data_IF_785056808186
#
_entry.id   IF_785056808186
#
_cell.length_a   1.000
_cell.length_b   1.000
_cell.length_c   1.000
_cell.angle_alpha   90.00
_cell.angle_beta   90.00
_cell.angle_gamma   90.00
#
_symmetry.space_group_name_H-M   'P 1'
#
loop_
_entity.id
_entity.type
_entity.pdbx_description
1 polymer ?
#
# COMPACT_ATOMS: atom_id res chain seq x y z
N UNK A 1 -13.81 -17.40 -26.17
CA UNK A 1 -12.61 -16.45 -25.83
C UNK A 1 -13.13 -16.84 -24.53
N UNK A 2 -11.53 -17.09 -23.99
CA UNK A 2 -11.16 -16.95 -22.37
C UNK A 2 -10.63 -15.74 -22.04
N UNK A 3 -11.48 -15.24 -21.03
CA UNK A 3 -11.25 -14.05 -20.78
C UNK A 3 -10.06 -14.45 -20.12
N UNK A 4 -8.87 -13.67 -20.63
CA UNK A 4 -7.83 -13.74 -19.61
C UNK A 4 -8.29 -12.91 -17.98
N UNK A 5 -7.85 -13.82 -16.70
CA UNK A 5 -8.14 -13.58 -15.72
C UNK A 5 -7.26 -11.91 -15.30
N UNK A 6 -7.81 -10.88 -14.84
CA UNK A 6 -7.23 -9.74 -14.64
C UNK A 6 -6.10 -10.30 -13.15
N UNK A 7 -5.18 -9.80 -13.30
CA UNK A 7 -3.95 -9.58 -12.13
C UNK A 7 -3.94 -8.13 -11.22
N UNK A 8 -4.06 -8.27 -10.57
CA UNK A 8 -3.57 -7.06 -9.17
C UNK A 8 -2.44 -7.72 -8.94
N UNK A 9 -1.23 -6.95 -8.45
CA UNK A 9 -0.16 -6.68 -8.03
C UNK A 9 -0.79 -5.78 -6.68
N UNK A 10 -0.08 -6.55 -5.25
CA UNK A 10 -0.53 -6.20 -4.41
C UNK A 10 0.54 -5.70 -3.34
N UNK A 11 0.73 -4.51 -3.02
CA UNK A 11 2.41 -4.55 -2.39
C UNK A 11 1.51 -4.07 -1.03
N UNK A 12 2.25 -4.80 0.15
CA UNK A 12 1.49 -4.87 1.35
C UNK A 12 2.22 -5.53 2.54
N UNK A 13 2.25 -5.70 3.39
CA UNK A 13 2.53 -6.19 4.65
C UNK A 13 1.94 -7.57 5.12
N UNK A 14 2.30 -8.71 5.33
CA UNK A 14 1.69 -9.97 5.07
C UNK A 14 2.15 -10.35 7.23
N UNK A 15 0.82 -10.65 7.42
CA UNK A 15 0.50 -10.99 8.58
C UNK A 15 0.07 -12.54 8.55
N UNK A 16 1.02 -12.93 9.50
CA UNK A 16 0.27 -14.73 10.01
C UNK A 16 -0.87 -14.55 10.83
N UNK A 17 -1.09 -14.02 11.97
CA UNK A 17 -1.83 -14.15 12.67
C UNK A 17 -3.32 -12.90 12.19
N UNK A 18 -4.11 -12.39 11.63
CA UNK A 18 -4.75 -11.28 11.56
C UNK A 18 -5.53 -11.24 10.58
N UNK A 19 -6.44 -10.96 9.89
CA UNK A 19 -7.18 -10.08 8.68
C UNK A 19 -7.21 -8.89 8.36
N UNK A 20 -5.72 -8.78 7.79
CA UNK A 20 -5.54 -7.55 7.56
C UNK A 20 -4.80 -7.37 6.29
N UNK A 21 -4.38 -6.24 5.25
CA UNK A 21 -3.56 -6.65 4.53
C UNK A 21 -3.32 -7.30 3.37
N UNK A 22 -1.97 -8.08 3.43
CA UNK A 22 -2.45 -8.88 2.05
C UNK A 22 -3.14 -9.94 2.27
N UNK A 23 -3.83 -10.63 3.95
CA UNK A 23 -3.94 -11.87 3.50
C UNK A 23 -5.81 -11.30 3.65
N UNK A 24 -6.21 -10.13 3.84
CA UNK A 24 -8.09 -9.62 3.53
C UNK A 24 -7.62 -9.24 2.03
N UNK A 25 -6.61 -8.84 1.47
CA UNK A 25 -6.95 -8.29 -0.12
C UNK A 25 -6.64 -9.57 -0.99
N UNK A 26 -5.52 -10.87 -0.56
CA UNK A 26 -6.17 -12.42 -1.45
C UNK A 26 -7.44 -12.79 -1.50
N UNK A 27 -8.04 -12.64 0.19
CA UNK A 27 -9.24 -13.18 0.26
C UNK A 27 -10.34 -12.15 -0.36
N UNK A 28 -10.16 -10.84 -0.56
CA UNK A 28 -11.58 -9.94 -1.17
C UNK A 28 -11.16 -10.10 -2.46
N UNK A 29 -9.72 -9.50 -3.39
CA UNK A 29 -10.13 -9.99 -4.58
C UNK A 29 -9.96 -11.21 -5.47
N UNK A 30 -9.86 -12.53 -4.70
CA UNK A 30 -10.18 -13.81 -5.03
C UNK A 30 -11.11 -13.94 -5.27
N UNK A 31 -12.69 -13.55 -4.50
CA UNK A 31 -13.96 -13.52 -4.06
C UNK A 31 -14.59 -12.67 -5.50
N UNK A 32 -13.52 -11.72 -5.87
CA UNK A 32 -14.05 -11.11 -7.14
C UNK A 32 -13.31 -11.35 -8.59
N UNK A 33 -13.06 -12.43 -7.92
CA UNK A 33 -12.51 -13.07 -9.72
C UNK A 33 -11.12 -12.84 -10.48
N UNK A 34 -10.42 -11.88 -9.12
CA UNK A 34 -8.89 -11.23 -9.64
C UNK A 34 -7.90 -12.30 -9.19
N UNK A 35 -6.88 -11.88 -9.86
CA UNK A 35 -5.80 -13.00 -9.50
C UNK A 35 -4.60 -12.15 -8.56
N UNK A 36 -4.52 -12.36 -7.33
CA UNK A 36 -3.79 -11.40 -6.50
C UNK A 36 -2.50 -11.70 -6.89
N UNK A 37 -0.98 -11.05 -6.92
CA UNK A 37 0.07 -10.99 -7.22
C UNK A 37 0.69 -10.35 -5.94
N UNK A 38 1.17 -11.50 -5.03
CA UNK A 38 1.54 -10.48 -3.55
C UNK A 38 2.86 -10.19 -3.47
N UNK A 39 3.05 -8.89 -3.40
CA UNK A 39 4.62 -8.69 -3.38
C UNK A 39 4.59 -7.75 -1.81
N UNK A 40 5.32 -8.63 -0.84
CA UNK A 40 5.27 -8.40 0.47
C UNK A 40 6.17 -6.83 0.60
N UNK A 41 6.22 -6.34 1.62
CA UNK A 41 7.14 -5.23 2.38
C UNK A 41 7.04 -5.62 3.51
N UNK A 42 6.58 -6.18 4.45
CA UNK A 42 7.05 -7.15 5.63
C UNK A 42 6.57 -8.12 5.96
N UNK A 43 7.14 -8.89 6.45
CA UNK A 43 5.95 -10.37 7.11
C UNK A 43 5.89 -10.35 8.53
N UNK A 44 5.28 -10.38 8.71
CA UNK A 44 4.75 -10.42 10.67
C UNK A 44 4.00 -12.05 11.18
N UNK A 45 4.55 -12.05 11.49
CA UNK A 45 3.93 -13.38 12.91
C UNK A 45 2.66 -12.78 13.19
N UNK A 46 1.94 -11.96 13.77
CA UNK A 46 0.88 -11.45 13.98
C UNK A 46 1.20 -9.79 13.36
N UNK A 47 -0.21 -9.32 13.30
CA UNK A 47 -0.41 -7.90 13.19
C UNK A 47 -0.15 -7.03 14.65
N UNK A 48 0.33 -6.08 14.51
CA UNK A 48 0.70 -5.41 15.88
C UNK A 48 0.22 -4.93 16.49
N UNK A 49 -1.25 -5.07 16.51
CA UNK A 49 -2.37 -4.95 17.92
C UNK A 49 -2.36 -5.94 18.99
N UNK A 50 -1.16 -7.34 18.34
CA UNK A 50 -0.80 -8.54 19.08
C UNK A 50 0.33 -7.84 20.62
N UNK A 51 0.16 -8.47 21.47
CA UNK A 51 1.25 -8.00 22.71
C UNK A 51 2.51 -8.00 22.23
N UNK A 52 2.72 -8.86 21.14
CA UNK A 52 4.17 -9.39 20.89
C UNK A 52 4.11 -10.20 19.18
N UNK A 53 5.04 -9.41 18.26
CA UNK A 53 5.05 -9.85 17.14
C UNK A 53 6.62 -9.49 16.48
N UNK A 54 6.72 -10.63 15.94
CA UNK A 54 8.23 -10.85 14.81
C UNK A 54 8.14 -10.53 13.70
N UNK A 55 9.11 -9.06 12.95
CA UNK A 55 8.92 -8.49 11.90
C UNK A 55 10.11 -8.44 11.27
N UNK A 56 9.57 -9.25 9.85
CA UNK A 56 11.22 -9.10 8.60
C UNK A 56 11.23 -8.42 7.85
N UNK A 57 11.46 -7.35 7.34
CA UNK A 57 11.82 -5.94 6.46
C UNK A 57 11.88 -6.99 5.53
N UNK A 58 11.03 -6.87 4.51
CA UNK A 58 11.46 -7.58 2.90
C UNK A 58 12.00 -6.69 1.69
N UNK A 59 12.68 -5.44 1.87
CA UNK A 59 13.06 -4.41 1.25
C UNK A 59 13.94 -5.04 0.05
N UNK A 60 14.75 -5.81 1.14
CA UNK A 60 16.28 -6.27 0.14
C UNK A 60 15.68 -7.30 -0.79
N UNK A 61 14.76 -7.84 -0.75
CA UNK A 61 13.93 -9.20 -1.76
C UNK A 61 12.89 -7.99 -2.61
N UNK A 62 12.45 -7.53 -2.45
CA UNK A 62 11.16 -6.55 -3.63
C UNK A 62 11.82 -6.59 -4.84
N UNK A 63 13.17 -5.97 -5.09
CA UNK A 63 13.42 -6.48 -6.18
C UNK A 63 13.70 -7.20 -6.93
N UNK A 64 13.81 -8.61 -6.33
CA UNK A 64 13.80 -9.81 -7.41
C UNK A 64 12.40 -10.38 -7.89
N UNK A 65 11.26 -9.59 -6.99
CA UNK A 65 9.94 -9.86 -7.57
C UNK A 65 9.87 -9.19 -9.01
N UNK A 66 9.96 -8.11 -8.41
CA UNK A 66 10.05 -7.30 -9.67
C UNK A 66 10.88 -7.67 -10.67
N UNK A 67 12.38 -8.07 -10.81
CA UNK A 67 12.86 -8.57 -11.89
C UNK A 67 12.44 -10.01 -12.08
N UNK A 68 12.00 -10.96 -11.58
CA UNK A 68 11.23 -12.44 -11.89
C UNK A 68 10.05 -12.38 -12.94
N UNK A 69 9.16 -11.21 -12.51
CA UNK A 69 7.92 -10.84 -13.03
C UNK A 69 8.29 -10.18 -14.19
N UNK A 70 9.07 -9.39 -14.47
CA UNK A 70 10.03 -9.21 -15.99
C UNK A 70 10.23 -9.84 -16.98
N UNK A 71 10.69 -10.90 -16.16
CA UNK A 71 11.42 -11.85 -17.11
C UNK A 71 9.89 -12.55 -17.57
N UNK A 72 9.25 -12.76 -16.82
CA UNK A 72 7.62 -13.90 -17.00
C UNK A 72 6.83 -13.12 -18.03
N UNK A 73 7.41 -11.42 -18.39
CA UNK A 73 6.34 -10.96 -18.78
C UNK A 73 5.20 -10.34 -18.89
N UNK A 74 5.04 -10.76 -17.30
CA UNK A 74 3.80 -10.12 -16.40
C UNK A 74 3.32 -9.28 -16.85
N UNK A 75 2.36 -9.00 -17.11
CA UNK A 75 1.16 -7.48 -17.01
C UNK A 75 0.33 -7.68 -15.96
N UNK A 76 -0.26 -6.34 -15.69
CA UNK A 76 -1.19 -5.76 -14.29
C UNK A 76 -2.03 -5.03 -14.95
N UNK A 77 -3.24 -5.56 -14.45
CA UNK A 77 -4.38 -4.66 -15.04
C UNK A 77 -4.45 -3.63 -13.72
N UNK A 78 -4.52 -4.02 -12.74
CA UNK A 78 -3.86 -3.22 -11.54
C UNK A 78 -3.00 -3.10 -10.52
N UNK A 79 -2.74 -1.78 -10.04
CA UNK A 79 -1.64 -2.31 -8.77
C UNK A 79 -1.83 -1.31 -7.39
N UNK A 80 -1.76 -2.12 -6.20
CA UNK A 80 -2.30 -1.62 -4.97
C UNK A 80 -1.34 -1.90 -4.00
N UNK A 81 -1.12 -0.37 -3.48
CA UNK A 81 0.15 -0.49 -2.22
C UNK A 81 -0.67 -0.04 -0.95
N UNK A 82 -0.14 -0.89 0.09
CA UNK A 82 -0.88 0.00 1.44
C UNK A 82 0.39 0.10 2.22
N UNK A 83 0.82 -0.82 3.38
CA UNK A 83 1.78 -0.68 4.40
C UNK A 83 3.35 -0.28 3.62
N UNK A 84 4.12 0.71 3.63
CA UNK A 84 5.47 0.48 3.45
C UNK A 84 6.02 1.18 4.72
N UNK A 85 7.29 0.62 5.00
CA UNK A 85 8.33 0.26 5.88
C UNK A 85 9.29 1.83 6.21
N UNK A 86 9.45 2.09 4.78
CA UNK A 86 10.72 3.12 4.70
C UNK A 86 10.58 3.59 3.48
N UNK A 87 11.31 4.93 3.61
CA UNK A 87 12.05 5.88 2.63
C UNK A 87 12.41 4.30 0.97
N UNK A 88 13.20 3.65 1.01
CA UNK A 88 14.01 2.76 0.58
C UNK A 88 12.79 2.07 -0.31
N UNK A 89 11.90 1.53 0.38
CA UNK A 89 10.61 0.75 0.18
C UNK A 89 10.01 1.41 -0.83
N UNK A 90 9.47 3.18 -0.46
CA UNK A 90 8.86 3.83 -1.65
C UNK A 90 9.63 4.21 -3.08
N UNK A 91 10.75 3.77 -2.97
CA UNK A 91 11.70 3.75 -3.99
C UNK A 91 11.70 2.57 -4.81
N UNK A 92 11.27 1.23 -4.12
CA UNK A 92 11.47 0.18 -4.76
C UNK A 92 10.18 0.18 -5.46
N UNK A 93 8.96 0.56 -4.64
CA UNK A 93 7.95 0.76 -5.63
C UNK A 93 8.00 2.16 -6.84
N UNK A 94 8.35 2.76 -6.78
CA UNK A 94 8.62 3.30 -8.50
C UNK A 94 9.71 2.51 -9.16
N UNK A 95 10.55 2.17 -8.70
CA UNK A 95 11.39 1.45 -9.48
C UNK A 95 10.17 0.36 -9.98
N UNK A 96 9.00 -0.10 -9.62
CA UNK A 96 8.00 -1.36 -9.39
C UNK A 96 7.24 -0.31 -10.91
N UNK A 97 6.52 0.56 -10.29
CA UNK A 97 5.23 1.21 -11.11
C UNK A 97 6.36 1.73 -12.26
N UNK A 98 7.65 2.16 -12.41
CA UNK A 98 8.32 2.47 -13.39
C UNK A 98 8.37 1.01 -14.79
N UNK A 99 8.78 -0.13 -14.12
CA UNK A 99 8.50 -1.54 -14.59
C UNK A 99 6.91 -2.05 -15.02
N UNK A 100 6.15 -1.73 -14.55
CA UNK A 100 4.86 -2.46 -14.57
C UNK A 100 3.33 -1.68 -15.17
N UNK A 101 3.36 -0.03 -14.83
CA UNK A 101 2.44 0.75 -14.75
C UNK A 101 2.63 1.09 -16.37
N UNK A 102 1.60 1.10 -16.79
CA UNK A 102 1.21 1.37 -18.13
C UNK A 102 -0.57 2.49 -17.99
N UNK A 103 -0.99 2.71 -19.03
CA UNK A 103 -1.73 3.73 -18.87
C UNK A 103 -3.18 2.78 -19.28
N UNK A 104 -2.83 1.85 -18.83
CA UNK A 104 -3.84 0.98 -19.10
C UNK A 104 -3.95 0.50 -17.21
N UNK A 105 -3.08 0.46 -16.63
CA UNK A 105 -2.98 -0.19 -14.98
C UNK A 105 -3.22 0.97 -14.19
N UNK A 106 -4.62 0.68 -13.54
CA UNK A 106 -5.08 0.92 -12.60
C UNK A 106 -4.15 0.84 -11.26
N UNK A 107 -3.72 2.18 -11.00
CA UNK A 107 -2.64 2.46 -9.94
C UNK A 107 -4.25 3.09 -8.32
N UNK A 108 -3.79 2.05 -7.16
CA UNK A 108 -4.62 2.49 -5.92
C UNK A 108 -3.41 2.48 -4.97
N UNK A 109 -3.32 4.00 -4.05
CA UNK A 109 -2.21 4.06 -2.74
C UNK A 109 -3.39 4.57 -1.83
N UNK A 110 -2.94 3.32 -0.70
CA UNK A 110 -3.77 3.70 0.27
C UNK A 110 -1.91 3.92 0.94
N UNK A 111 -2.26 5.65 1.74
CA UNK A 111 -1.24 6.25 2.10
C UNK A 111 -0.95 6.42 3.38
N UNK A 112 -0.51 4.97 4.30
CA UNK A 112 -0.68 4.34 5.67
C UNK A 112 0.68 5.45 6.26
N UNK A 113 0.22 6.22 7.18
CA UNK A 113 1.04 6.84 7.81
C UNK A 113 1.13 7.35 9.33
N UNK A 114 -0.31 7.07 9.26
CA UNK A 114 -0.85 7.30 10.85
C UNK A 114 -2.56 7.12 11.14
N UNK A 115 -3.10 7.24 11.94
CA UNK A 115 -4.64 7.25 12.85
C UNK A 115 -5.05 7.94 13.70
N UNK A 116 -5.71 8.39 13.84
CA UNK A 116 -6.46 9.34 15.29
C UNK A 116 -5.56 10.32 15.74
N UNK A 117 -4.80 11.13 14.41
CA UNK A 117 -4.03 12.32 14.68
C UNK A 117 -3.02 11.81 15.06
N UNK A 118 -2.36 10.86 14.85
CA UNK A 118 -1.13 10.16 15.42
C UNK A 118 -0.05 9.92 14.52
N UNK A 119 1.08 9.71 13.97
CA UNK A 119 1.66 9.06 13.05
C UNK A 119 2.28 7.84 13.35
N UNK A 120 2.48 6.52 12.46
CA UNK A 120 3.22 6.03 12.72
C UNK A 120 4.43 5.71 13.06
N UNK A 121 5.70 4.98 13.67
CA UNK A 121 6.92 4.86 13.58
C UNK A 121 7.07 4.72 12.26
N UNK A 122 7.55 4.04 11.17
CA UNK A 122 7.75 4.56 9.90
C UNK A 122 7.58 6.62 9.98
N UNK A 123 7.02 7.04 10.19
CA UNK A 123 6.90 8.46 9.53
C UNK A 123 7.92 9.53 9.82
N UNK A 124 8.46 10.25 8.67
CA UNK A 124 9.20 11.10 8.49
C UNK A 124 8.90 12.09 7.40
N UNK A 125 9.88 13.19 7.62
CA UNK A 125 9.58 14.01 6.49
C UNK A 125 9.70 13.75 5.21
N UNK A 126 11.03 13.03 5.15
CA UNK A 126 11.00 12.86 3.79
C UNK A 126 10.06 11.32 3.49
N UNK A 127 9.90 10.65 4.36
CA UNK A 127 8.70 9.74 3.77
C UNK A 127 7.37 10.50 3.47
N UNK A 128 6.76 11.34 4.33
CA UNK A 128 5.63 11.97 3.31
C UNK A 128 5.89 12.61 1.83
N UNK A 129 7.06 13.42 2.00
CA UNK A 129 7.43 13.74 0.76
C UNK A 129 7.23 12.57 -0.26
N UNK A 130 7.69 11.68 -0.20
CA UNK A 130 8.19 10.29 -1.25
C UNK A 130 6.02 10.08 -1.32
N UNK A 131 5.81 9.95 -0.02
CA UNK A 131 4.48 9.33 -0.37
C UNK A 131 3.81 10.50 -1.05
N UNK A 132 4.20 11.98 -0.97
CA UNK A 132 3.05 12.76 -1.84
C UNK A 132 3.36 12.31 -3.53
N UNK A 133 4.68 12.26 -3.36
CA UNK A 133 5.31 11.78 -5.09
C UNK A 133 4.01 10.27 -5.51
N UNK A 134 4.26 9.61 -4.39
CA UNK A 134 3.46 8.33 -4.67
C UNK A 134 1.81 8.47 -5.25
N UNK A 135 1.33 9.44 -4.33
CA UNK A 135 0.09 9.65 -4.20
C UNK A 135 -0.68 10.33 -5.53
N UNK A 136 0.33 11.05 -6.16
CA UNK A 136 -0.02 12.22 -6.97
C UNK A 136 0.32 11.01 -8.80
N UNK A 137 0.87 10.05 -8.44
CA UNK A 137 0.56 8.80 -9.82
C UNK A 137 -0.51 7.85 -9.45
N UNK A 138 -1.42 8.48 -8.30
CA UNK A 138 -2.03 6.78 -8.13
C UNK A 138 -3.85 7.68 -9.27
N UNK A 139 -4.46 6.78 -9.44
CA UNK A 139 -5.84 7.06 -10.43
C UNK A 139 -6.55 7.00 -8.53
N UNK A 140 -6.59 6.71 -7.40
CA UNK A 140 -7.35 6.51 -6.31
C UNK A 140 -6.56 6.69 -4.80
N UNK A 141 -6.57 6.87 -4.17
CA UNK A 141 -5.81 7.56 -2.85
C UNK A 141 -7.20 7.14 -2.26
N UNK A 142 -6.63 6.07 -1.00
CA UNK A 142 -7.73 6.14 0.40
C UNK A 142 -7.47 6.29 1.67
N UNK A 143 -7.11 7.43 2.41
CA UNK A 143 -6.90 7.92 3.35
C UNK A 143 -7.39 8.22 4.32
N UNK A 144 -7.28 7.65 5.48
CA UNK A 144 -8.10 8.05 6.50
C UNK A 144 -8.12 9.65 6.48
N UNK A 145 -9.03 10.08 7.90
CA UNK A 145 -8.21 11.83 8.41
C UNK A 145 -6.94 12.28 8.30
N UNK A 146 -6.35 11.48 9.27
CA UNK A 146 -5.25 11.47 9.86
C UNK A 146 -4.50 11.85 8.47
N UNK A 147 -3.86 10.99 7.36
CA UNK A 147 -3.57 10.58 6.23
C UNK A 147 -4.05 11.92 5.78
N UNK A 148 -5.29 12.17 5.48
CA UNK A 148 -5.56 13.37 4.38
C UNK A 148 -5.14 14.39 4.65
N UNK A 149 -4.97 14.85 5.90
CA UNK A 149 -4.60 16.13 6.85
C UNK A 149 -3.23 16.00 6.65
N UNK A 150 -2.22 14.82 6.57
CA UNK A 150 -0.72 14.97 6.22
C UNK A 150 -0.49 15.49 4.78
N UNK A 151 -1.52 14.52 3.97
CA UNK A 151 -1.14 14.81 2.70
C UNK A 151 -1.81 16.35 2.04
N UNK A 152 -2.43 17.29 3.18
CA UNK A 152 -2.92 18.05 2.26
C UNK A 152 -2.22 19.27 3.29
N UNK A 153 -1.55 19.09 4.01
CA UNK A 153 -0.85 20.13 5.24
C UNK A 153 -2.26 21.00 6.01
N UNK A 154 -3.18 20.48 6.22
CA UNK A 154 -4.53 20.68 6.91
C UNK A 154 -3.86 20.38 8.25
N UNK A 155 -4.78 21.36 9.41
CA UNK A 155 -4.48 20.93 10.75
C UNK A 155 -6.04 20.01 11.28
N UNK A 156 -5.40 18.42 11.98
CA UNK A 156 -6.33 17.50 12.21
C UNK A 156 -7.39 17.93 13.19
N UNK A 157 -7.49 18.49 14.31
CA UNK A 157 -8.29 19.47 15.00
C UNK A 157 -9.40 19.94 14.30
N UNK A 158 -9.18 21.00 13.26
CA UNK A 158 -10.25 21.83 12.76
C UNK A 158 -10.73 20.55 12.29
N UNK A 159 -10.28 20.09 11.02
CA UNK A 159 -10.97 19.22 10.25
C UNK A 159 -12.38 18.41 11.29
N UNK A 160 -11.77 17.21 12.41
CA UNK A 160 -12.51 16.98 13.34
C UNK A 160 -13.46 17.66 14.25
N UNK A 161 -13.32 18.90 14.52
CA UNK A 161 -14.14 19.55 15.18
C UNK A 161 -15.47 20.42 13.90
N UNK A 162 -14.67 20.71 13.04
CA UNK A 162 -15.87 20.82 11.21
C UNK A 162 -16.80 19.38 11.28
N UNK A 163 -16.69 18.51 11.63
CA UNK A 163 -17.13 17.13 11.34
C UNK A 163 -18.60 17.24 12.07
N UNK A 164 -17.81 17.61 13.65
CA UNK A 164 -19.13 17.44 14.86
C UNK A 164 -20.45 18.62 14.52
N UNK A 165 -19.84 19.33 13.85
CA UNK A 165 -20.78 20.53 13.95
C UNK A 165 -21.89 20.60 12.52
N UNK A 166 -21.74 19.79 12.03
CA UNK A 166 -22.61 19.11 11.11
C UNK A 166 -23.88 18.20 11.28
N UNK A 167 -24.13 17.95 12.78
CA UNK A 167 -25.07 17.16 12.99
C UNK A 167 -25.72 17.84 14.78
#
# INVERSE_FOLDING_TARGET
FMTMTKKVAVINDLSGLGRCSLTAAISVLSAMGIQTCPLPTAILSSQTEYPSYYCYDFTDKMDYFRQEWKKLGTCFSGIYTGYIASVPQIEEIFHFLDTFQTPDTFLLVDPVMGDDGMTYDMYTSEFLSAMKELTARADVITPNITEFCLLTDMDYNTLQNSSLSLH
#
